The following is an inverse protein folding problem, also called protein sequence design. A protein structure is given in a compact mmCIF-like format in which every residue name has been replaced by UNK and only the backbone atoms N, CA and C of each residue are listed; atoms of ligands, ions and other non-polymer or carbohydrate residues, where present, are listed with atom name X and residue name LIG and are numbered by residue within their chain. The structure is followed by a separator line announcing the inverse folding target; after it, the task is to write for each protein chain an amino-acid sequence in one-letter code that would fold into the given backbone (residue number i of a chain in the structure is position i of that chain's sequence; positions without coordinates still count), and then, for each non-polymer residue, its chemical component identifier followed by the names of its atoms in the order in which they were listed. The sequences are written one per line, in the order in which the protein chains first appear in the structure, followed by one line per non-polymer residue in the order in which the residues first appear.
data_IF_484192655685
#
_entry.id   IF_484192655685
#
_cell.length_a   1.000
_cell.length_b   1.000
_cell.length_c   1.000
_cell.angle_alpha   90.00
_cell.angle_beta   90.00
_cell.angle_gamma   90.00
#
_symmetry.space_group_name_H-M   'P 1'
#
loop_
_entity.id
_entity.type
_entity.pdbx_description
1 polymer ?
#
# COMPACT_ATOMS: atom_id res chain seq x y z
N UNK A 1 38.18 -5.25 -17.80
CA UNK A 1 36.83 -4.51 -17.45
C UNK A 1 36.56 -5.28 -16.31
N UNK A 2 35.49 -4.48 -15.27
CA UNK A 2 35.37 -5.12 -14.23
C UNK A 2 33.79 -5.47 -14.70
N UNK A 3 33.66 -6.50 -13.75
CA UNK A 3 32.19 -7.46 -13.85
C UNK A 3 31.96 -7.48 -12.08
N UNK A 4 30.61 -7.07 -12.11
CA UNK A 4 30.12 -7.31 -10.73
C UNK A 4 28.89 -8.37 -11.00
N UNK A 5 28.25 -8.67 -9.96
CA UNK A 5 27.28 -9.92 -9.98
C UNK A 5 26.49 -9.65 -8.48
N UNK A 6 25.55 -9.61 -8.38
CA UNK A 6 24.67 -10.19 -7.04
C UNK A 6 23.74 -10.74 -7.35
N UNK A 7 23.39 -11.68 -6.00
CA UNK A 7 21.78 -12.53 -6.10
C UNK A 7 21.50 -12.24 -4.84
N UNK A 8 20.04 -12.34 -5.04
CA UNK A 8 18.93 -12.42 -3.70
C UNK A 8 18.19 -13.54 -3.43
N UNK A 9 18.27 -13.91 -2.44
CA UNK A 9 17.72 -15.44 -2.21
C UNK A 9 16.30 -15.31 -1.75
N UNK A 10 16.05 -13.91 -1.02
CA UNK A 10 14.40 -13.31 -0.55
C UNK A 10 14.54 -11.86 -0.63
N UNK A 11 13.52 -11.88 -1.80
CA UNK A 11 13.04 -10.87 -2.13
C UNK A 11 11.92 -9.76 -1.05
N UNK A 12 12.25 -8.46 -0.69
CA UNK A 12 11.30 -7.94 0.27
C UNK A 12 9.64 -8.25 -0.05
N UNK A 13 9.16 -8.81 0.73
CA UNK A 13 7.50 -8.43 0.52
C UNK A 13 7.42 -10.68 0.27
N UNK A 14 8.81 -10.98 0.14
CA UNK A 14 8.23 -12.55 -0.01
C UNK A 14 7.43 -13.22 1.55
N UNK A 15 7.00 -14.10 1.53
CA UNK A 15 6.31 -14.18 3.06
C UNK A 15 7.46 -14.34 4.17
N UNK A 16 8.73 -15.30 3.99
CA UNK A 16 9.50 -14.93 4.73
C UNK A 16 10.64 -13.69 5.13
N UNK A 17 10.48 -12.55 4.18
CA UNK A 17 10.49 -11.13 4.65
C UNK A 17 9.35 -10.09 3.97
N UNK A 18 8.19 -10.14 4.98
CA UNK A 18 7.21 -9.56 4.59
C UNK A 18 7.20 -8.08 4.51
N UNK A 19 6.82 -7.23 4.18
CA UNK A 19 6.63 -5.86 4.24
C UNK A 19 6.09 -5.22 5.40
N UNK A 20 6.89 -4.45 6.08
CA UNK A 20 5.92 -3.67 6.97
C UNK A 20 5.13 -2.44 6.58
N UNK A 21 3.80 -2.23 7.58
CA UNK A 21 3.03 -1.63 6.93
C UNK A 21 3.26 -0.20 6.36
N UNK A 22 4.41 0.53 7.11
CA UNK A 22 4.75 1.66 6.31
C UNK A 22 5.36 1.74 5.04
N UNK A 23 6.06 0.48 4.35
CA UNK A 23 6.57 0.19 3.37
C UNK A 23 5.27 -0.20 2.16
N UNK A 24 4.58 -0.80 2.93
CA UNK A 24 2.58 -1.02 1.94
C UNK A 24 2.26 0.28 1.87
N UNK A 25 2.31 1.49 2.80
CA UNK A 25 1.55 2.53 2.91
C UNK A 25 1.95 3.37 1.62
N UNK A 26 3.86 3.69 1.35
CA UNK A 26 4.51 3.98 0.78
C UNK A 26 3.85 3.65 -0.77
N UNK A 27 4.23 2.03 -0.92
CA UNK A 27 3.54 1.54 -2.22
C UNK A 27 2.34 2.17 -2.63
N UNK A 28 1.01 2.01 -1.75
CA UNK A 28 -0.22 2.26 -1.65
C UNK A 28 -0.30 3.77 -2.30
N UNK A 29 0.23 4.42 -1.65
CA UNK A 29 0.27 5.83 -2.09
C UNK A 29 1.28 5.79 -3.50
N UNK A 30 2.28 5.62 -4.17
CA UNK A 30 2.71 5.36 -4.86
C UNK A 30 2.05 4.90 -6.14
N UNK A 31 1.05 3.97 -5.51
CA UNK A 31 0.04 3.46 -7.20
C UNK A 31 -0.87 4.56 -7.20
N UNK A 32 -1.79 4.92 -5.99
CA UNK A 32 -3.15 5.23 -6.00
C UNK A 32 -3.30 6.59 -6.22
N UNK A 33 -1.86 7.32 -5.51
CA UNK A 33 -2.00 8.70 -5.82
C UNK A 33 -2.42 9.43 -7.29
N UNK A 34 -1.92 8.94 -8.09
CA UNK A 34 -2.56 9.89 -9.30
C UNK A 34 -4.17 9.20 -9.73
N UNK A 35 -4.43 8.32 -9.30
CA UNK A 35 -5.77 7.63 -9.08
C UNK A 35 -6.94 8.84 -8.68
N UNK A 36 -6.79 8.43 -7.56
CA UNK A 36 -7.38 9.29 -6.77
C UNK A 36 -7.07 9.95 -5.62
N UNK A 37 -5.96 10.60 -5.75
CA UNK A 37 -5.22 11.74 -4.96
C UNK A 37 -4.60 11.08 -3.57
N UNK A 38 -3.25 11.73 -3.37
CA UNK A 38 -2.18 11.75 -1.90
C UNK A 38 -3.63 11.43 -1.01
N UNK A 39 -4.40 12.79 -0.61
CA UNK A 39 -4.99 12.58 0.56
C UNK A 39 -6.20 11.49 0.62
N UNK A 40 -6.92 11.23 -0.70
CA UNK A 40 -7.70 10.55 -0.29
C UNK A 40 -7.17 8.63 -0.45
N UNK A 41 -5.78 8.48 -0.73
CA UNK A 41 -5.09 7.50 -0.56
C UNK A 41 -4.73 7.22 0.61
N UNK A 42 -4.43 8.14 1.86
CA UNK A 42 -4.44 8.42 3.20
C UNK A 42 -5.37 8.00 4.30
N UNK A 43 -6.96 8.86 4.14
CA UNK A 43 -7.95 8.09 4.16
C UNK A 43 -8.19 6.60 4.18
N UNK A 44 -8.01 6.25 2.65
CA UNK A 44 -7.87 5.00 2.21
C UNK A 44 -7.74 3.72 3.48
N UNK A 45 -5.91 4.16 3.41
CA UNK A 45 -5.16 3.64 3.89
C UNK A 45 -5.98 3.75 5.69
N UNK A 46 -6.20 4.60 5.91
CA UNK A 46 -6.92 4.44 7.57
C UNK A 46 -7.90 3.58 7.97
N UNK A 47 -8.96 3.35 7.05
CA UNK A 47 -10.17 2.54 6.73
C UNK A 47 -9.88 1.22 6.94
N UNK A 48 -8.94 0.83 5.62
CA UNK A 48 -8.29 -0.15 5.28
C UNK A 48 -7.87 -0.85 6.60
N UNK A 49 -6.55 -0.36 7.45
CA UNK A 49 -6.10 -0.79 8.54
C UNK A 49 -6.95 -0.39 9.47
N UNK A 50 -8.41 0.00 9.59
CA UNK A 50 -9.09 -0.08 11.07
C UNK A 50 -10.81 -0.80 10.12
N UNK A 51 -10.41 -1.75 9.56
CA UNK A 51 -11.72 -2.63 8.94
C UNK A 51 -12.50 -3.60 9.66
N UNK A 52 -11.59 -4.18 10.73
CA UNK A 52 -12.36 -5.25 11.76
C UNK A 52 -12.65 -4.48 12.68
N UNK A 53 -13.31 -3.00 13.11
CA UNK A 53 -13.77 -2.21 14.14
C UNK A 53 -15.04 -1.42 12.96
N UNK A 54 -14.56 -1.49 11.68
CA UNK A 54 -15.94 -0.71 10.91
C UNK A 54 -17.33 -0.99 11.29
N UNK A 55 -18.20 -0.46 11.51
CA UNK A 55 -19.82 -0.67 11.77
C UNK A 55 -19.86 -0.89 10.25
N UNK A 56 -19.71 -0.20 9.56
CA UNK A 56 -20.52 -0.05 8.21
C UNK A 56 -19.16 0.19 7.35
N UNK A 57 -19.43 -0.11 5.73
CA UNK A 57 -18.20 -0.19 4.50
C UNK A 57 -18.80 1.06 3.80
N UNK A 58 -19.58 1.11 4.09
CA UNK A 58 -20.23 2.29 2.69
C UNK A 58 -18.60 3.30 2.64
N UNK A 59 -18.45 4.10 3.52
CA UNK A 59 -17.07 4.62 3.69
C UNK A 59 -15.83 4.19 2.65
N UNK A 60 -15.81 3.18 2.69
CA UNK A 60 -14.48 2.95 1.73
C UNK A 60 -14.98 2.79 0.06
N UNK A 61 -16.16 2.32 0.02
CA UNK A 61 -17.00 2.74 -1.16
C UNK A 61 -16.83 4.35 -1.68
N UNK A 62 -17.16 5.02 -0.96
CA UNK A 62 -17.34 6.23 -1.16
C UNK A 62 -15.53 6.75 -1.76
N UNK A 63 -14.41 6.28 -0.64
CA UNK A 63 -12.99 6.90 -1.04
C UNK A 63 -12.18 6.58 -2.38
N UNK A 64 -12.82 4.92 -2.85
CA UNK A 64 -12.33 3.84 -3.70
C UNK A 64 -13.36 4.51 -5.08
N UNK A 65 -14.13 5.57 -5.21
CA UNK A 65 -14.01 6.30 -6.43
C UNK A 65 -13.23 7.62 -6.99
N UNK A 66 -12.99 7.27 -8.17
CA UNK A 66 -12.07 8.40 -9.32
C UNK A 66 -13.67 9.41 -8.98
N UNK A 67 -12.94 10.81 -9.07
CA UNK A 67 -13.56 12.04 -9.30
C UNK A 67 -13.33 12.62 -10.82
#
# INVERSE_FOLDING_TARGET
GKQHSTRVDVPKGDPRDPMTEDEIAVKFTALGGDLVGKDQCKKLQKFIMSMETADKLGGLFELTTAR
#
